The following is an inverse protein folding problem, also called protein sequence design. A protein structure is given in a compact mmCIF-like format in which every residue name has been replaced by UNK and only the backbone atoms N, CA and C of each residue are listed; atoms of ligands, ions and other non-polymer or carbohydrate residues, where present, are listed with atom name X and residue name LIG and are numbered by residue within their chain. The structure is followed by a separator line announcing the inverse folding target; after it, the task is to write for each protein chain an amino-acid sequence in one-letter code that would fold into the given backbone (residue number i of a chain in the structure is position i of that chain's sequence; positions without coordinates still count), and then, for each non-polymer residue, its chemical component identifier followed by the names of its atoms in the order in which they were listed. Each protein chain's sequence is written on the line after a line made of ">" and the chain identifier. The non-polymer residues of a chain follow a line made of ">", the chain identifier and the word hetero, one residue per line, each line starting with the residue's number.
data_IF_644434295865
#
_entry.id   IF_644434295865
#
_cell.length_a   1.000
_cell.length_b   1.000
_cell.length_c   1.000
_cell.angle_alpha   90.00
_cell.angle_beta   90.00
_cell.angle_gamma   90.00
#
_symmetry.space_group_name_H-M   'P 1'
#
loop_
_entity.id
_entity.type
_entity.pdbx_description
1 polymer ?
#
# COMPACT_ATOMS: atom_id res chain seq x y z
N UNK A 1 -69.52 0.56 7.37
CA UNK A 1 -69.67 1.14 5.84
C UNK A 1 -69.16 -0.32 5.36
N UNK A 2 -69.79 -1.28 4.79
CA UNK A 2 -69.26 -2.81 4.51
C UNK A 2 -68.98 -2.18 3.19
N UNK A 3 -67.22 -2.28 2.64
CA UNK A 3 -67.09 -2.17 1.42
C UNK A 3 -67.60 -3.52 0.59
N UNK A 4 -67.96 -3.84 -0.19
CA UNK A 4 -68.44 -5.05 -0.85
C UNK A 4 -66.62 -5.30 -1.59
N UNK A 5 -66.86 -6.85 -1.74
CA UNK A 5 -65.70 -7.67 -1.77
C UNK A 5 -64.92 -6.88 -2.57
N UNK A 6 -65.38 -6.58 -3.93
CA UNK A 6 -65.27 -5.96 -5.73
C UNK A 6 -64.60 -4.56 -5.25
N UNK A 7 -65.31 -3.95 -4.53
CA UNK A 7 -64.75 -2.28 -4.44
C UNK A 7 -63.00 -2.99 -3.40
N UNK A 8 -62.89 -3.25 -2.69
CA UNK A 8 -61.87 -4.04 -1.85
C UNK A 8 -60.45 -4.43 -2.87
N UNK A 9 -61.17 -5.17 -4.13
CA UNK A 9 -60.18 -5.95 -4.83
C UNK A 9 -59.87 -4.68 -5.75
N UNK A 10 -60.55 -3.48 -6.23
CA UNK A 10 -60.31 -2.76 -7.53
C UNK A 10 -59.25 -1.77 -6.36
N UNK A 11 -59.19 -1.24 -5.39
CA UNK A 11 -58.42 -0.10 -4.51
C UNK A 11 -56.86 -1.39 -4.40
N UNK A 12 -57.30 -2.43 -3.92
CA UNK A 12 -55.82 -3.05 -3.87
C UNK A 12 -55.04 -2.84 -5.52
N UNK A 13 -55.71 -3.45 -6.21
CA UNK A 13 -55.55 -3.13 -7.53
C UNK A 13 -54.79 -1.36 -8.41
N UNK A 14 -55.50 -0.99 -7.63
CA UNK A 14 -55.64 0.72 -7.90
C UNK A 14 -53.25 1.15 -7.30
N UNK A 15 -53.84 0.62 -5.87
CA UNK A 15 -52.50 0.68 -4.95
C UNK A 15 -50.96 -0.38 -5.89
N UNK A 16 -51.51 -1.35 -5.98
CA UNK A 16 -50.50 -2.10 -7.08
C UNK A 16 -49.88 -1.38 -8.31
N UNK A 17 -50.56 -0.48 -8.51
CA UNK A 17 -50.52 0.49 -10.32
C UNK A 17 -49.52 1.73 -9.64
N UNK A 18 -50.01 2.05 -8.73
CA UNK A 18 -48.96 3.11 -8.04
C UNK A 18 -47.34 3.11 -7.74
N UNK A 19 -47.22 1.95 -7.16
CA UNK A 19 -46.11 1.40 -6.93
C UNK A 19 -45.11 0.82 -7.69
N UNK A 20 -45.38 0.76 -9.15
CA UNK A 20 -44.38 0.22 -10.06
C UNK A 20 -43.68 1.29 -11.04
N UNK A 21 -44.00 3.00 -10.28
CA UNK A 21 -43.58 3.65 -10.74
C UNK A 21 -42.06 4.77 -9.88
N UNK A 22 -41.56 3.69 -9.40
CA UNK A 22 -40.22 4.01 -7.73
C UNK A 22 -39.15 3.41 -8.69
N UNK A 23 -39.16 2.81 -9.83
CA UNK A 23 -37.75 1.70 -10.01
C UNK A 23 -37.18 2.65 -11.32
N UNK A 24 -36.76 3.77 -11.42
CA UNK A 24 -35.75 4.03 -12.57
C UNK A 24 -35.22 5.40 -12.15
N UNK A 25 -34.56 5.98 -11.27
CA UNK A 25 -33.63 7.07 -11.35
C UNK A 25 -32.32 6.44 -11.83
N UNK A 26 -32.12 6.07 -12.62
CA UNK A 26 -30.54 6.17 -13.08
C UNK A 26 -30.17 7.12 -13.08
N UNK A 27 -29.26 7.90 -12.20
CA UNK A 27 -28.61 8.95 -12.14
C UNK A 27 -27.66 8.59 -13.18
N UNK A 28 -28.01 8.34 -14.71
CA UNK A 28 -26.57 8.82 -15.40
C UNK A 28 -26.05 10.24 -15.36
N UNK A 29 -25.49 10.80 -14.16
CA UNK A 29 -24.47 11.35 -14.21
C UNK A 29 -22.88 11.51 -14.57
N UNK A 30 -23.29 11.84 -15.93
CA UNK A 30 -21.88 11.99 -16.81
C UNK A 30 -21.12 12.75 -16.51
N UNK A 31 -20.57 12.47 -15.48
CA UNK A 31 -19.38 13.54 -14.62
C UNK A 31 -18.48 13.92 -16.20
N UNK A 32 -19.09 14.98 -16.50
CA UNK A 32 -17.81 16.00 -17.50
C UNK A 32 -16.71 16.07 -16.59
N UNK A 33 -15.80 15.51 -16.83
CA UNK A 33 -14.98 15.56 -16.43
C UNK A 33 -13.66 16.25 -16.81
N UNK A 34 -13.76 17.79 -16.36
CA UNK A 34 -12.62 18.51 -17.01
C UNK A 34 -11.74 17.75 -17.55
N UNK A 35 -10.81 18.51 -18.35
CA UNK A 35 -9.64 18.08 -19.46
C UNK A 35 -9.01 18.14 -18.51
N UNK A 36 -8.53 19.11 -17.53
CA UNK A 36 -7.33 19.49 -16.55
C UNK A 36 -7.76 18.24 -15.41
N UNK A 37 -8.50 17.96 -14.78
CA UNK A 37 -8.40 16.79 -13.85
C UNK A 37 -8.28 15.35 -14.82
N UNK A 38 -8.22 15.51 -16.14
CA UNK A 38 -8.10 13.68 -16.34
C UNK A 38 -6.16 13.84 -16.72
N UNK A 39 -6.11 15.38 -16.75
CA UNK A 39 -4.65 14.99 -17.37
C UNK A 39 -3.65 15.35 -16.08
N UNK A 40 -4.23 15.61 -14.73
CA UNK A 40 -3.79 15.77 -13.52
C UNK A 40 -3.42 14.22 -13.05
N UNK A 41 -4.97 13.49 -13.35
CA UNK A 41 -4.88 12.07 -12.88
C UNK A 41 -4.04 11.30 -13.79
N UNK A 42 -3.92 11.62 -14.70
CA UNK A 42 -2.62 10.92 -15.46
C UNK A 42 -1.32 10.76 -15.19
N UNK A 43 -0.64 12.58 -14.63
CA UNK A 43 0.34 12.89 -14.66
C UNK A 43 0.82 12.02 -13.07
N UNK A 44 -0.74 12.19 -12.59
CA UNK A 44 -0.21 11.66 -10.86
C UNK A 44 -0.29 10.32 -10.90
N UNK A 45 -0.51 9.15 -11.93
CA UNK A 45 -0.86 7.76 -11.73
C UNK A 45 0.76 7.61 -12.33
N UNK A 46 1.10 8.27 -13.49
CA UNK A 46 2.60 8.04 -13.85
C UNK A 46 3.97 8.63 -12.90
N UNK A 47 3.78 9.69 -12.27
CA UNK A 47 4.55 9.67 -10.85
C UNK A 47 4.42 8.36 -9.79
N UNK A 48 3.18 8.27 -9.64
CA UNK A 48 3.40 7.17 -8.03
C UNK A 48 3.64 5.73 -9.08
N UNK A 49 3.70 5.48 -10.16
CA UNK A 49 4.31 4.34 -11.25
C UNK A 49 5.64 4.51 -10.52
N UNK A 50 6.29 5.39 -11.13
CA UNK A 50 8.00 5.86 -11.12
C UNK A 50 8.30 5.68 -9.83
N UNK A 51 7.95 6.40 -8.67
CA UNK A 51 7.97 5.91 -7.43
C UNK A 51 8.26 4.72 -6.73
N UNK A 52 7.11 3.94 -7.78
CA UNK A 52 7.19 2.57 -6.80
C UNK A 52 7.94 1.64 -7.74
N UNK A 53 8.44 2.42 -8.85
CA UNK A 53 9.62 1.42 -9.41
C UNK A 53 10.51 1.59 -8.92
N UNK A 54 11.13 3.09 -8.67
CA UNK A 54 12.46 3.10 -7.84
C UNK A 54 12.35 2.99 -6.19
N UNK A 55 11.43 2.57 -5.60
CA UNK A 55 11.12 2.45 -3.98
C UNK A 55 11.44 0.73 -3.77
N UNK A 56 12.39 0.87 -2.91
CA UNK A 56 12.86 -0.63 -2.71
C UNK A 56 12.66 -0.31 -0.56
N UNK A 57 13.01 -1.57 -0.01
CA UNK A 57 12.81 -2.11 1.47
C UNK A 57 14.39 -2.54 1.46
N UNK A 58 15.11 -2.02 2.69
CA UNK A 58 16.64 -2.38 3.24
C UNK A 58 15.83 -2.69 4.35
N UNK A 59 17.07 -3.41 5.33
CA UNK A 59 16.79 -4.04 6.86
C UNK A 59 18.03 -2.97 7.71
N UNK A 60 17.94 -2.31 8.08
CA UNK A 60 19.13 -1.39 9.02
C UNK A 60 19.07 -2.42 10.29
N UNK A 61 20.04 -3.14 10.51
CA UNK A 61 20.80 -3.71 11.78
C UNK A 61 22.10 -3.40 12.20
N UNK A 62 22.30 -2.13 12.15
CA UNK A 62 23.64 -1.62 13.03
C UNK A 62 23.15 0.49 12.85
N UNK A 63 23.32 0.97 13.73
CA UNK A 63 23.87 2.40 13.74
C UNK A 63 24.74 2.89 14.89
N UNK A 64 26.15 3.30 14.53
CA UNK A 64 26.82 3.57 15.40
C UNK A 64 28.33 4.06 15.20
N UNK A 65 29.30 3.36 15.53
CA UNK A 65 30.84 4.02 15.33
C UNK A 65 31.24 2.81 14.40
N UNK A 66 32.62 3.42 13.07
CA UNK A 66 33.06 2.73 12.23
C UNK A 66 33.46 0.98 12.89
N UNK A 67 33.68 1.03 13.78
CA UNK A 67 34.62 -0.37 14.17
C UNK A 67 33.72 -1.26 14.33
N UNK A 68 32.85 -1.34 15.26
CA UNK A 68 31.43 -2.24 15.18
C UNK A 68 30.76 -2.55 13.53
N UNK A 69 30.27 -1.01 13.24
CA UNK A 69 29.81 -1.44 11.98
C UNK A 69 30.59 -2.26 11.05
N UNK A 70 31.38 -2.75 10.95
CA UNK A 70 32.70 -3.45 10.24
C UNK A 70 32.48 -4.58 10.49
N UNK A 71 32.72 -5.14 11.98
CA UNK A 71 32.55 -6.16 12.73
C UNK A 71 31.14 -6.60 12.75
N UNK A 72 30.21 -6.08 12.32
CA UNK A 72 28.72 -6.57 11.83
C UNK A 72 28.59 -6.69 11.02
N UNK A 73 28.94 -5.90 9.71
CA UNK A 73 28.76 -6.27 8.72
C UNK A 73 29.57 -7.37 8.31
N UNK A 74 30.93 -7.89 8.64
CA UNK A 74 31.62 -9.26 8.60
C UNK A 74 31.04 -10.47 9.09
N UNK A 75 30.46 -10.12 9.99
CA UNK A 75 29.14 -11.68 11.30
C UNK A 75 27.93 -11.34 10.18
N UNK A 76 27.47 -10.43 9.77
CA UNK A 76 26.41 -10.54 9.03
C UNK A 76 26.74 -11.01 7.59
N UNK A 77 27.46 -10.71 6.63
CA UNK A 77 27.97 -11.21 5.45
C UNK A 77 28.52 -13.08 5.71
N UNK A 78 29.07 -13.15 6.53
CA UNK A 78 29.18 -14.62 7.19
C UNK A 78 28.41 -15.48 6.85
N UNK A 79 27.18 -14.84 7.82
CA UNK A 79 26.02 -15.87 8.22
C UNK A 79 24.88 -15.80 6.50
N UNK A 80 24.85 -14.62 6.33
CA UNK A 80 23.35 -14.32 5.26
C UNK A 80 24.39 -14.44 3.90
N UNK A 81 24.99 -15.17 3.30
CA UNK A 81 25.80 -14.69 2.00
C UNK A 81 24.90 -14.16 1.01
N UNK A 82 23.50 -14.33 0.56
CA UNK A 82 22.53 -14.70 -0.36
C UNK A 82 22.42 -13.02 0.23
N UNK A 83 22.64 -12.32 0.76
CA UNK A 83 21.77 -11.47 1.18
C UNK A 83 22.89 -10.03 0.79
N UNK A 84 22.52 -8.86 -0.04
CA UNK A 84 23.66 -7.80 0.07
C UNK A 84 23.49 -7.10 1.03
N UNK A 85 25.09 -6.73 1.86
CA UNK A 85 25.05 -5.91 2.50
C UNK A 85 26.02 -4.70 2.02
N UNK A 86 25.75 -3.01 2.96
CA UNK A 86 26.19 -1.87 2.74
C UNK A 86 26.37 -1.17 3.78
N UNK A 87 27.35 -0.88 3.61
CA UNK A 87 27.99 0.13 5.20
C UNK A 87 27.75 1.51 4.68
N UNK A 88 27.39 2.39 5.31
CA UNK A 88 26.32 4.25 4.95
C UNK A 88 27.24 4.66 5.79
N UNK A 89 27.87 6.05 5.48
CA UNK A 89 27.98 6.88 6.56
C UNK A 89 26.77 7.75 6.76
N UNK A 90 26.35 8.26 7.50
CA UNK A 90 25.96 9.37 7.64
C UNK A 90 25.95 10.37 8.74
N UNK A 91 26.99 11.38 8.82
CA UNK A 91 27.18 12.13 9.90
C UNK A 91 26.50 11.85 10.91
N UNK A 92 27.04 12.54 12.55
CA UNK A 92 28.22 11.70 12.18
C UNK A 92 28.41 9.74 12.30
N UNK A 93 27.05 9.42 11.95
CA UNK A 93 27.50 7.43 12.17
C UNK A 93 27.46 7.26 11.25
N UNK A 94 27.93 5.08 11.03
CA UNK A 94 27.79 4.79 10.23
C UNK A 94 27.08 3.95 10.31
N UNK A 95 26.05 3.22 9.68
CA UNK A 95 24.67 2.67 9.38
C UNK A 95 25.08 1.39 8.84
N UNK A 96 24.54 0.25 8.61
CA UNK A 96 24.63 -1.06 8.56
C UNK A 96 22.90 -1.50 7.80
N UNK A 97 22.98 -1.55 6.58
CA UNK A 97 22.29 -1.79 5.48
C UNK A 97 22.05 -3.09 5.01
N UNK A 98 20.88 -4.25 4.95
CA UNK A 98 21.30 -5.15 3.76
C UNK A 98 19.56 -5.90 3.14
N UNK A 99 19.91 -6.05 2.14
CA UNK A 99 19.03 -6.47 1.18
C UNK A 99 18.45 -5.33 0.49
N UNK A 100 18.40 -5.56 -0.85
CA UNK A 100 17.15 -4.52 -1.66
C UNK A 100 16.01 -5.24 -2.38
N UNK A 101 15.09 -4.96 -1.11
CA UNK A 101 13.73 -5.80 -1.71
C UNK A 101 12.98 -5.03 -2.11
N UNK A 102 12.01 -5.52 -3.32
CA UNK A 102 10.90 -4.72 -4.01
C UNK A 102 9.64 -4.29 -3.20
N UNK A 103 9.59 -5.28 -2.33
CA UNK A 103 8.33 -5.61 -1.55
C UNK A 103 8.75 -6.19 0.04
N UNK A 104 7.28 -5.40 0.83
CA UNK A 104 7.65 -5.33 2.07
C UNK A 104 7.36 -6.82 2.82
N UNK A 105 6.75 -7.45 2.11
CA UNK A 105 6.44 -8.99 2.45
C UNK A 105 7.69 -9.42 2.83
N UNK A 106 8.98 -9.69 1.73
CA UNK A 106 10.03 -10.08 1.33
C UNK A 106 10.91 -9.42 2.39
N UNK A 107 11.10 -8.27 2.36
CA UNK A 107 11.73 -7.31 3.85
C UNK A 107 11.46 -8.30 5.08
N UNK A 108 9.99 -8.23 5.18
CA UNK A 108 9.79 -8.74 6.64
C UNK A 108 9.82 -10.28 6.45
N UNK A 109 10.14 -11.12 5.60
CA UNK A 109 10.08 -12.57 6.02
C UNK A 109 11.78 -12.59 6.12
N UNK A 110 12.27 -11.99 5.62
CA UNK A 110 13.75 -11.82 5.72
C UNK A 110 14.13 -10.93 7.24
N UNK A 111 13.97 -10.06 7.72
CA UNK A 111 13.70 -9.45 9.12
C UNK A 111 13.07 -10.06 10.25
N UNK A 112 12.24 -11.37 9.96
CA UNK A 112 11.95 -12.32 11.34
C UNK A 112 13.19 -13.22 11.45
N UNK A 113 13.99 -13.58 10.29
CA UNK A 113 15.37 -14.16 10.93
C UNK A 113 16.40 -13.50 11.08
N UNK A 114 16.37 -12.16 10.63
CA UNK A 114 18.21 -11.50 11.14
C UNK A 114 17.82 -10.94 12.03
N UNK A 115 16.40 -10.57 13.31
CA UNK A 115 15.93 -10.41 14.13
C UNK A 115 16.32 -11.48 15.70
N UNK A 116 16.88 -12.66 14.89
CA UNK A 116 16.82 -13.63 15.45
C UNK A 116 18.68 -13.31 16.21
N UNK A 117 19.00 -12.71 15.43
CA UNK A 117 20.75 -12.41 16.27
C UNK A 117 20.87 -10.68 16.19
N UNK A 118 20.21 -10.06 15.30
CA UNK A 118 20.15 -8.46 15.16
C UNK A 118 18.88 -8.14 15.77
N UNK A 119 18.29 -8.00 17.23
CA UNK A 119 16.85 -7.36 17.31
C UNK A 119 16.79 -6.36 17.37
N UNK A 120 17.69 -5.25 17.22
CA UNK A 120 17.49 -3.53 16.57
C UNK A 120 17.20 -3.73 15.38
N UNK A 121 17.09 -4.54 14.69
CA UNK A 121 16.78 -5.18 12.67
C UNK A 121 15.16 -4.12 12.88
N UNK A 122 15.55 -2.96 11.71
CA UNK A 122 14.30 -2.73 11.62
C UNK A 122 14.15 -2.69 9.94
N UNK A 123 12.94 -2.45 9.38
CA UNK A 123 12.94 -2.24 7.77
C UNK A 123 12.43 -0.82 7.61
N UNK A 124 13.25 -0.65 6.38
CA UNK A 124 13.44 1.16 5.83
C UNK A 124 13.49 1.07 4.51
N UNK A 125 12.02 2.03 4.05
CA UNK A 125 11.60 1.82 2.66
C UNK A 125 12.53 3.08 2.06
N UNK A 126 13.20 2.87 1.54
CA UNK A 126 14.05 3.86 0.50
C UNK A 126 13.35 4.32 -1.04
N UNK A 127 12.83 5.82 -1.05
CA UNK A 127 12.68 6.22 -2.10
C UNK A 127 13.50 6.83 -2.81
N UNK A 128 14.06 5.86 -4.16
CA UNK A 128 14.90 7.22 -4.96
C UNK A 128 14.23 8.28 -5.72
N UNK A 129 14.21 9.30 -5.44
CA UNK A 129 13.47 10.40 -6.33
C UNK A 129 15.12 10.65 -6.87
#
# INVERSE_FOLDING_TARGET
>A
MMFKRGEIVVLFYLFFLITSSLIGQENNQSINQDSSITKLLKLRTEYNKKVFESSFYTIQIYYGDLKEADSILKVFSEEFEEIETSLIFETPNYKVRVGNFKNIIDASKNLESIKRKFRSAFILKNDEL
#
